data_IF_412017644901
#
_entry.id   IF_412017644901
#
_cell.length_a   1.000
_cell.length_b   1.000
_cell.length_c   1.000
_cell.angle_alpha   90.00
_cell.angle_beta   90.00
_cell.angle_gamma   90.00
#
_symmetry.space_group_name_H-M   'P 1'
#
loop_
_entity.id
_entity.type
_entity.pdbx_description
1 polymer ?
#
# COMPACT_ATOMS: atom_id res chain seq x y z
N UNK A 1 -5.70 -2.16 -14.81
CA UNK A 1 -5.90 -4.02 -13.70
C UNK A 1 -5.79 -3.65 -12.82
N UNK A 2 -4.48 -3.00 -12.39
CA UNK A 2 -4.51 -2.05 -10.92
C UNK A 2 -5.18 -1.59 -9.97
N UNK A 3 -5.86 -0.51 -10.80
CA UNK A 3 -7.04 0.57 -10.76
C UNK A 3 -8.16 -0.43 -10.24
N UNK A 4 -8.78 -1.47 -10.94
CA UNK A 4 -9.92 -2.39 -11.03
C UNK A 4 -10.03 -2.89 -9.23
N UNK A 5 -8.46 -3.86 -9.49
CA UNK A 5 -8.10 -4.18 -8.33
C UNK A 5 -8.83 -3.95 -6.84
N UNK A 6 -8.15 -2.23 -7.08
CA UNK A 6 -7.62 -1.50 -5.69
C UNK A 6 -9.58 -1.10 -5.51
N UNK A 7 -10.57 -0.51 -6.56
CA UNK A 7 -11.67 -0.66 -6.59
C UNK A 7 -12.70 -1.41 -6.15
N UNK A 8 -12.09 -3.08 -6.31
CA UNK A 8 -12.92 -4.39 -5.73
C UNK A 8 -12.72 -4.59 -4.13
N UNK A 9 -11.35 -3.99 -3.59
CA UNK A 9 -11.11 -4.36 -2.17
C UNK A 9 -12.30 -3.89 -1.50
N UNK A 10 -13.72 -2.95 -1.23
CA UNK A 10 -14.31 -2.93 -0.29
C UNK A 10 -15.41 -4.20 -0.56
N UNK A 11 -15.49 -5.44 -1.35
CA UNK A 11 -16.46 -5.73 -1.73
C UNK A 11 -16.51 -7.07 -1.33
N UNK A 12 -17.43 -7.68 -0.25
CA UNK A 12 -16.89 -8.98 0.28
C UNK A 12 -16.33 -9.63 -0.37
N UNK A 13 -15.55 -10.82 0.54
CA UNK A 13 -14.87 -12.16 0.08
C UNK A 13 -16.14 -12.95 -0.47
N UNK A 14 -17.32 -13.00 -0.05
CA UNK A 14 -18.01 -14.14 -0.57
C UNK A 14 -18.57 -13.33 -2.62
N UNK A 15 -18.31 -12.44 -2.49
CA UNK A 15 -18.98 -11.33 -3.98
C UNK A 15 -17.34 -11.58 -4.64
N UNK A 16 -16.38 -10.99 -4.34
CA UNK A 16 -15.31 -11.13 -4.64
C UNK A 16 -13.75 -11.83 -4.32
N UNK A 17 -13.36 -12.99 -4.64
CA UNK A 17 -12.38 -14.07 -4.18
C UNK A 17 -11.05 -13.40 -4.77
N UNK A 18 -10.24 -12.59 -3.47
CA UNK A 18 -8.77 -11.90 -3.31
C UNK A 18 -7.44 -12.93 -4.22
N UNK A 19 -8.29 -14.04 -4.54
CA UNK A 19 -7.44 -15.67 -5.09
C UNK A 19 -7.22 -14.80 -6.53
N UNK A 20 -8.52 -15.20 -7.31
CA UNK A 20 -8.76 -14.64 -8.53
C UNK A 20 -8.05 -13.34 -9.11
N UNK A 21 -8.42 -12.27 -8.01
CA UNK A 21 -7.93 -10.75 -8.22
C UNK A 21 -6.14 -11.39 -8.47
N UNK A 22 -5.77 -11.83 -7.40
CA UNK A 22 -4.21 -11.67 -7.60
C UNK A 22 -4.00 -12.52 -8.67
N UNK A 23 -4.64 -13.41 -9.26
CA UNK A 23 -4.10 -14.34 -9.68
C UNK A 23 -4.42 -13.65 -11.72
N UNK A 24 -5.46 -12.54 -11.75
CA UNK A 24 -5.34 -11.63 -12.72
C UNK A 24 -4.88 -10.76 -12.79
N UNK A 25 -4.53 -10.39 -11.87
CA UNK A 25 -2.65 -8.84 -11.65
C UNK A 25 -1.80 -9.86 -12.00
N UNK A 26 -1.11 -11.14 -11.67
CA UNK A 26 -0.21 -11.52 -12.13
C UNK A 26 -0.15 -12.01 -13.36
N UNK A 27 -0.89 -12.35 -14.09
CA UNK A 27 -1.40 -12.82 -15.80
C UNK A 27 -1.20 -11.54 -16.34
N UNK A 28 -2.03 -10.46 -16.06
CA UNK A 28 -1.59 -9.23 -16.69
C UNK A 28 -0.35 -8.71 -16.48
N UNK A 29 0.03 -8.66 -15.55
CA UNK A 29 1.62 -8.15 -15.49
C UNK A 29 2.80 -9.27 -16.47
N UNK A 30 2.39 -10.35 -16.18
CA UNK A 30 2.75 -11.32 -16.82
C UNK A 30 2.82 -11.39 -18.71
N UNK A 31 1.51 -10.98 -19.13
CA UNK A 31 1.30 -10.62 -20.22
C UNK A 31 1.97 -9.09 -20.89
N UNK A 32 1.74 -8.26 -20.07
CA UNK A 32 2.41 -7.19 -20.28
C UNK A 32 3.84 -6.88 -20.60
N UNK A 33 4.17 -7.85 -19.96
CA UNK A 33 5.67 -8.21 -20.20
C UNK A 33 6.02 -8.95 -21.16
N UNK A 34 5.83 -9.37 -21.68
CA UNK A 34 5.51 -10.55 -22.95
C UNK A 34 5.17 -9.59 -24.25
N UNK A 35 4.43 -8.83 -24.64
CA UNK A 35 4.02 -8.57 -25.21
C UNK A 35 5.09 -6.78 -25.10
N UNK A 36 5.74 -6.37 -24.57
CA UNK A 36 6.47 -4.88 -24.32
C UNK A 36 7.74 -5.89 -24.28
N UNK A 37 8.49 -5.65 -25.44
CA UNK A 37 10.05 -6.19 -25.60
C UNK A 37 11.08 -4.40 -25.64
N UNK A 38 12.05 -4.39 -25.69
CA UNK A 38 12.79 -5.15 -24.51
C UNK A 38 13.37 -3.22 -23.69
N UNK A 39 11.72 -2.54 -23.42
CA UNK A 39 12.61 -1.20 -23.01
C UNK A 39 13.17 -1.25 -21.46
N UNK A 40 13.60 -0.47 -21.44
CA UNK A 40 13.96 -0.63 -19.90
C UNK A 40 13.25 -0.22 -18.64
N UNK A 41 12.19 1.14 -19.35
CA UNK A 41 11.36 2.06 -18.29
C UNK A 41 10.18 0.72 -18.33
N UNK A 42 9.91 -0.04 -19.41
CA UNK A 42 8.51 -0.62 -18.86
C UNK A 42 8.79 -1.85 -18.12
N UNK A 43 9.77 -2.46 -18.16
CA UNK A 43 10.21 -3.21 -17.47
C UNK A 43 10.80 -2.77 -15.84
N UNK A 44 11.10 -1.61 -15.64
CA UNK A 44 11.20 -1.45 -14.09
C UNK A 44 10.13 -0.77 -13.53
N UNK A 45 9.24 -0.64 -14.06
CA UNK A 45 7.76 -0.68 -13.52
C UNK A 45 7.15 -1.99 -13.29
N UNK A 46 7.06 -2.96 -14.42
CA UNK A 46 7.04 -4.03 -14.23
C UNK A 46 7.37 -5.31 -13.20
N UNK A 47 8.52 -5.04 -12.88
CA UNK A 47 9.30 -5.65 -11.65
C UNK A 47 8.91 -4.73 -10.41
N UNK A 48 8.45 -3.89 -10.27
CA UNK A 48 8.36 -2.93 -9.16
C UNK A 48 6.59 -3.21 -9.00
N UNK A 49 5.54 -3.24 -9.95
CA UNK A 49 4.45 -3.68 -9.30
C UNK A 49 4.61 -5.00 -8.47
N UNK A 50 5.14 -6.07 -9.31
CA UNK A 50 5.00 -7.30 -9.71
C UNK A 50 5.51 -7.61 -7.68
N UNK A 51 6.64 -6.71 -7.38
CA UNK A 51 7.55 -6.88 -6.25
C UNK A 51 6.66 -6.43 -5.27
N UNK A 52 5.71 -4.98 -5.15
CA UNK A 52 4.89 -4.50 -4.10
C UNK A 52 3.61 -5.35 -4.28
N UNK A 53 3.21 -6.24 -4.99
CA UNK A 53 1.87 -6.57 -4.95
C UNK A 53 1.96 -8.36 -3.84
N UNK A 54 3.54 -8.55 -4.44
CA UNK A 54 4.07 -9.75 -3.45
C UNK A 54 3.71 -9.34 -2.03
N UNK A 55 4.47 -8.29 -1.61
CA UNK A 55 4.86 -7.61 -0.57
C UNK A 55 3.18 -7.46 0.17
N UNK A 56 2.34 -7.01 -0.65
CA UNK A 56 1.18 -6.85 0.31
C UNK A 56 0.63 -8.26 0.54
N UNK A 57 0.68 -9.20 -0.32
CA UNK A 57 0.20 -10.41 -0.30
C UNK A 57 0.99 -11.00 1.09
N UNK A 58 2.19 -11.06 1.02
CA UNK A 58 2.84 -11.19 2.43
C UNK A 58 2.70 -10.62 3.42
N UNK A 59 2.27 -9.34 3.32
CA UNK A 59 1.61 -8.65 5.14
C UNK A 59 0.18 -9.45 5.42
N UNK A 60 -0.11 -9.74 3.62
CA UNK A 60 -1.62 -10.19 4.24
C UNK A 60 -2.08 -11.45 4.92
N UNK A 61 -0.57 -12.05 4.34
CA UNK A 61 -1.02 -13.31 4.39
C UNK A 61 0.00 -14.57 6.00
N UNK A 62 0.61 -13.26 6.43
CA UNK A 62 1.43 -13.22 7.67
C UNK A 62 0.53 -13.80 8.48
N UNK A 63 0.05 -15.25 8.77
CA UNK A 63 -0.31 -15.41 9.78
C UNK A 63 1.07 -16.17 10.52
N UNK A 64 0.85 -16.95 11.76
CA UNK A 64 1.80 -17.21 12.71
C UNK A 64 2.95 -18.78 12.43
N UNK A 65 2.33 -19.11 11.00
CA UNK A 65 2.62 -20.49 10.83
C UNK A 65 2.83 -20.60 8.97
N UNK A 66 2.49 -19.70 8.37
CA UNK A 66 2.64 -19.26 6.69
C UNK A 66 4.48 -19.44 6.72
N UNK A 67 5.12 -20.19 5.84
CA UNK A 67 6.72 -19.84 5.47
C UNK A 67 6.48 -18.56 4.50
N UNK A 68 6.78 -17.54 5.54
CA UNK A 68 7.54 -16.14 4.99
C UNK A 68 7.95 -16.38 3.19
N UNK A 69 8.75 -17.23 3.32
CA UNK A 69 9.68 -17.21 2.36
C UNK A 69 9.26 -18.00 1.08
N UNK A 70 8.28 -18.49 1.38
CA UNK A 70 7.24 -19.63 -0.34
C UNK A 70 6.86 -18.41 -0.73
N UNK A 71 6.33 -17.41 -0.36
CA UNK A 71 6.12 -16.11 -1.34
C UNK A 71 7.48 -14.84 -1.43
N UNK A 72 7.90 -14.90 -1.24
CA UNK A 72 9.39 -14.08 -1.43
C UNK A 72 10.49 -14.66 -2.27
N UNK A 73 10.18 -15.47 -2.96
CA UNK A 73 10.98 -16.32 -3.78
C UNK A 73 11.13 -15.81 -5.06
N UNK A 74 9.99 -15.49 -5.60
CA UNK A 74 9.51 -14.76 -6.86
C UNK A 74 10.39 -13.39 -6.72
N UNK A 75 10.37 -12.89 -5.89
CA UNK A 75 11.10 -11.35 -5.92
C UNK A 75 12.44 -11.81 -5.84
N UNK A 76 12.88 -12.54 -5.16
CA UNK A 76 14.39 -12.67 -4.73
C UNK A 76 14.80 -12.98 -5.98
N UNK A 77 14.44 -14.15 -7.22
CA UNK A 77 14.57 -14.58 -8.16
C UNK A 77 14.68 -13.62 -9.39
N UNK A 78 13.33 -12.68 -9.45
CA UNK A 78 13.58 -11.48 -9.72
C UNK A 78 14.99 -10.38 -9.60
N UNK A 79 15.42 -10.38 -8.20
CA UNK A 79 16.20 -9.61 -8.21
C UNK A 79 17.81 -9.94 -8.71
N UNK A 80 17.83 -11.77 -8.47
CA UNK A 80 18.97 -12.61 -8.98
C UNK A 80 19.33 -12.66 -10.53
N UNK A 81 18.00 -12.27 -11.51
CA UNK A 81 18.30 -11.93 -12.88
C UNK A 81 18.37 -10.99 -13.11
N UNK A 82 18.02 -9.81 -12.60
CA UNK A 82 17.36 -8.26 -13.45
C UNK A 82 18.60 -7.12 -12.02
N UNK A 83 18.95 -7.42 -11.11
CA UNK A 83 19.35 -6.63 -10.05
C UNK A 83 20.49 -6.91 -9.69
N UNK A 84 21.38 -7.60 -10.03
CA UNK A 84 23.15 -7.85 -10.32
C UNK A 84 23.95 -6.87 -11.12
N UNK A 85 24.59 -6.06 -10.58
CA UNK A 85 24.83 -5.30 -11.17
C UNK A 85 24.57 -4.12 -11.95
N UNK A 86 22.93 -3.79 -12.09
CA UNK A 86 22.35 -3.04 -12.88
C UNK A 86 21.31 -2.06 -12.34
N UNK A 87 21.92 -1.75 -10.74
CA UNK A 87 20.52 -1.12 -9.52
C UNK A 87 20.07 0.38 -10.54
N UNK A 88 21.33 0.95 -11.46
CA UNK A 88 20.82 2.41 -11.92
C UNK A 88 19.82 2.40 -12.78
N UNK A 89 20.25 1.23 -13.49
CA UNK A 89 18.59 0.94 -14.64
C UNK A 89 17.58 0.35 -14.38
N UNK A 90 17.36 0.48 -13.15
CA UNK A 90 15.71 -0.07 -12.24
C UNK A 90 15.62 0.46 -11.21
N UNK A 91 15.29 2.08 -11.49
CA UNK A 91 15.02 2.59 -9.55
C UNK A 91 13.47 2.78 -9.40
N UNK A 92 12.73 2.02 -10.31
CA UNK A 92 11.15 2.23 -9.49
C UNK A 92 11.47 0.84 -9.04
N UNK A 93 12.14 -0.34 -9.61
CA UNK A 93 12.03 -1.58 -8.85
C UNK A 93 13.19 -1.70 -8.04
N UNK A 94 14.27 -0.74 -8.09
CA UNK A 94 14.82 -0.55 -6.09
C UNK A 94 14.14 0.12 -5.41
N UNK A 95 13.30 1.04 -5.61
CA UNK A 95 12.23 0.93 -4.77
C UNK A 95 11.24 0.37 -3.76
N UNK A 96 11.09 -0.65 -4.58
CA UNK A 96 9.75 -1.38 -4.77
C UNK A 96 10.78 -2.70 -3.93
N UNK A 97 11.79 -3.31 -3.52
CA UNK A 97 13.27 -3.60 -3.31
C UNK A 97 13.44 -3.04 -1.95
N UNK A 98 13.70 -1.80 -1.85
CA UNK A 98 13.57 -1.01 -0.29
C UNK A 98 12.07 -1.34 0.42
N UNK A 99 11.08 -1.09 -0.03
CA UNK A 99 9.99 -1.22 0.74
C UNK A 99 9.59 -2.79 0.96
N UNK A 100 10.11 -3.91 0.55
CA UNK A 100 10.30 -5.18 0.88
C UNK A 100 11.29 -5.70 1.86
N UNK A 101 12.04 -5.66 1.84
CA UNK A 101 13.39 -5.53 2.53
C UNK A 101 12.29 -4.52 4.48
N UNK A 102 12.01 -3.34 4.09
CA UNK A 102 11.90 -2.93 5.23
C UNK A 102 10.26 -3.65 6.24
N UNK A 103 9.15 -4.31 4.70
CA UNK A 103 8.78 -5.23 5.36
C UNK A 103 8.78 -6.74 6.07
N UNK A 104 10.11 -7.14 5.61
CA UNK A 104 10.59 -8.32 6.03
C UNK A 104 11.38 -7.71 7.71
N UNK A 105 12.22 -6.52 7.48
CA UNK A 105 12.37 -6.29 9.04
C UNK A 105 11.65 -5.68 9.90
N UNK A 106 9.98 -5.55 9.55
CA UNK A 106 8.76 -5.37 10.17
C UNK A 106 9.08 -3.77 10.67
N UNK A 107 9.58 -2.88 9.42
CA UNK A 107 9.53 -1.54 9.41
C UNK A 107 8.56 -0.87 9.17
N UNK A 108 7.56 -1.05 9.46
CA UNK A 108 6.36 -1.22 9.20
C UNK A 108 5.52 0.63 8.82
N UNK A 109 6.05 1.70 10.09
CA UNK A 109 6.23 2.77 9.80
C UNK A 109 6.56 3.90 8.67
N UNK A 110 8.13 2.42 8.35
CA UNK A 110 9.21 3.15 7.41
C UNK A 110 8.21 2.75 6.06
N UNK A 111 7.78 2.42 5.79
CA UNK A 111 7.03 1.86 4.81
C UNK A 111 5.95 2.61 4.36
N UNK A 112 4.92 3.20 5.22
CA UNK A 112 3.67 4.03 5.29
C UNK A 112 5.00 5.57 4.75
N UNK A 113 5.61 5.68 5.29
CA UNK A 113 6.20 6.89 4.83
C UNK A 113 7.09 6.98 3.81
N UNK A 114 7.64 6.15 3.63
CA UNK A 114 8.23 5.90 1.74
C UNK A 114 6.97 6.05 0.73
N UNK A 115 6.19 5.21 0.82
CA UNK A 115 5.09 5.17 0.38
C UNK A 115 4.08 6.90 0.13
N UNK A 116 4.29 7.75 1.08
CA UNK A 116 3.62 8.97 1.22
C UNK A 116 4.81 9.89 0.14
N UNK A 117 6.21 9.25 0.12
CA UNK A 117 7.39 10.44 -0.36
C UNK A 117 7.11 9.91 -2.23
N UNK A 118 6.87 9.25 -2.72
CA UNK A 118 6.82 8.57 -3.49
C UNK A 118 5.63 9.31 -4.48
N UNK A 119 6.35 10.16 -5.57
CA UNK A 119 5.13 11.56 -6.15
C UNK A 119 4.95 10.99 -7.43
N UNK A 120 4.01 11.36 -8.41
CA UNK A 120 3.11 11.41 -9.87
C UNK A 120 2.78 9.85 -10.23
N UNK A 121 2.23 9.42 -11.16
CA UNK A 121 1.86 8.05 -11.56
C UNK A 121 2.37 7.32 -10.78
N UNK A 122 3.41 6.80 -10.76
CA UNK A 122 4.23 5.87 -10.49
C UNK A 122 3.59 5.33 -8.43
N UNK A 123 3.92 6.26 -8.67
CA UNK A 123 3.84 6.90 -6.25
C UNK A 123 2.08 6.42 -5.83
N UNK A 124 0.87 6.35 -7.09
CA UNK A 124 -0.12 6.31 -7.01
C UNK A 124 -0.12 4.22 -7.03
N UNK A 125 0.40 4.49 -8.41
CA UNK A 125 0.37 2.73 -8.54
C UNK A 125 1.27 1.55 -6.95
N UNK A 126 2.33 2.39 -6.64
CA UNK A 126 2.84 1.61 -5.63
C UNK A 126 2.02 1.77 -4.25
N UNK A 127 0.79 2.46 -4.21
CA UNK A 127 0.06 2.78 -3.33
C UNK A 127 -1.45 1.90 -3.13
N UNK A 128 -1.78 1.72 -4.66
CA UNK A 128 -2.80 0.72 -5.38
C UNK A 128 -2.30 -0.63 -4.92
N UNK A 129 -1.06 -1.28 -5.16
CA UNK A 129 -0.62 -2.46 -5.02
C UNK A 129 -0.55 -2.60 -3.72
N UNK A 130 0.18 -1.64 -2.37
CA UNK A 130 0.10 -1.56 -1.33
C UNK A 130 -1.21 -1.84 -0.61
N UNK A 131 -2.10 -1.17 -1.03
CA UNK A 131 -3.46 -0.82 -0.81
C UNK A 131 -3.96 -1.78 0.69
N UNK A 132 -4.03 -3.52 -0.04
CA UNK A 132 -4.60 -4.69 0.81
C UNK A 132 -3.83 -4.60 1.81
N UNK A 133 -2.65 -4.40 2.26
CA UNK A 133 -1.81 -4.20 3.34
C UNK A 133 -2.04 -3.69 4.13
N UNK A 134 -2.61 -2.40 3.95
CA UNK A 134 -2.26 -0.74 4.73
C UNK A 134 -2.90 -0.99 5.97
N UNK A 135 -3.65 -1.45 6.48
CA UNK A 135 -4.31 -1.79 7.57
C UNK A 135 -3.89 -2.42 8.52
N UNK A 136 -2.42 -3.65 7.96
CA UNK A 136 -2.24 -4.81 8.72
C UNK A 136 -0.52 -3.94 9.14
N UNK A 137 -0.04 -2.95 7.98
CA UNK A 137 1.06 -2.13 7.73
C UNK A 137 0.49 -1.22 9.34
N UNK A 138 -0.35 -0.22 9.39
CA UNK A 138 -0.94 0.69 10.77
C UNK A 138 -0.91 -0.40 11.53
N UNK A 139 -1.38 -1.73 11.77
CA UNK A 139 -1.82 -2.21 12.96
C UNK A 139 -0.18 -2.81 13.51
N UNK A 140 0.44 -3.24 12.90
CA UNK A 140 2.00 -3.52 13.03
C UNK A 140 3.04 -2.48 13.91
N UNK A 141 2.50 -1.38 13.08
CA UNK A 141 3.32 0.00 13.76
C UNK A 141 2.35 0.15 14.64
N UNK A 142 1.25 0.33 14.88
CA UNK A 142 0.75 1.03 16.50
C UNK A 142 1.43 -0.49 17.27
N UNK A 143 1.18 -1.96 17.05
CA UNK A 143 1.46 -2.66 18.15
C UNK A 143 3.01 -2.30 18.46
N UNK A 144 3.87 -2.07 17.38
CA UNK A 144 5.38 -1.72 18.13
C UNK A 144 5.26 -0.57 18.70
N UNK A 145 4.85 0.54 18.44
CA UNK A 145 4.95 1.85 19.45
C UNK A 145 4.30 1.23 20.59
N UNK A 146 3.16 0.64 20.70
CA UNK A 146 2.29 0.38 21.92
C UNK A 146 3.61 -1.07 22.81
N UNK A 147 4.30 -1.34 22.16
CA UNK A 147 5.43 -1.73 23.02
C UNK A 147 7.03 -0.89 23.48
N UNK A 148 7.19 0.16 22.76
CA UNK A 148 8.15 0.89 22.71
C UNK A 148 7.98 2.31 23.74
N UNK A 149 6.57 2.84 23.98
CA UNK A 149 6.53 3.73 25.05
C UNK A 149 6.79 3.24 26.75
N UNK A 150 6.40 4.52 27.14
CA UNK A 150 6.56 4.50 28.55
C UNK A 150 5.23 3.94 28.87
N UNK A 151 4.89 3.25 29.75
CA UNK A 151 3.32 2.79 30.62
C UNK A 151 2.45 3.63 30.64
N UNK A 152 1.14 3.75 30.41
CA UNK A 152 0.33 4.20 30.00
C UNK A 152 0.52 5.95 29.64
N UNK A 153 1.22 5.51 28.63
CA UNK A 153 1.72 7.49 27.73
C UNK A 153 0.51 7.60 27.03
N UNK A 154 -0.16 8.57 27.24
CA UNK A 154 -1.25 9.23 26.49
C UNK A 154 -0.50 10.08 25.50
N UNK A 155 -1.20 10.04 24.59
CA UNK A 155 -0.49 10.49 22.92
C UNK A 155 -1.52 11.42 22.23
N UNK A 156 -1.70 12.08 21.47
CA UNK A 156 -2.59 13.18 21.05
C UNK A 156 -2.93 12.36 19.67
N UNK A 157 -4.35 11.97 19.64
CA UNK A 157 -4.86 11.66 18.18
C UNK A 157 -4.22 12.03 16.65
N UNK A 158 -3.99 13.82 16.94
CA UNK A 158 -3.68 14.47 15.52
C UNK A 158 -2.21 13.65 15.15
N UNK A 159 -1.09 13.15 16.31
CA UNK A 159 -0.25 13.14 16.04
C UNK A 159 0.20 11.04 15.71
N UNK A 160 -0.96 10.39 16.32
CA UNK A 160 -0.81 9.58 16.14
C UNK A 160 -1.78 9.37 14.26
N UNK A 161 -2.42 10.05 14.03
CA UNK A 161 -2.69 10.37 12.53
C UNK A 161 -1.56 10.25 12.33
N UNK A 162 -1.20 11.12 12.08
CA UNK A 162 0.31 11.72 11.24
C UNK A 162 0.71 10.50 11.20
N UNK A 163 1.06 9.97 12.31
CA UNK A 163 1.98 8.11 12.21
C UNK A 163 2.11 7.50 11.67
N UNK A 164 0.17 7.10 11.57
CA UNK A 164 -0.52 6.07 10.80
C UNK A 164 -1.12 6.75 9.38
N UNK A 165 -0.48 7.85 9.10
CA UNK A 165 -1.09 8.39 7.76
C UNK A 165 -2.53 7.90 7.75
N UNK A 166 -3.35 8.74 8.66
CA UNK A 166 -4.77 8.93 8.13
C UNK A 166 -5.70 9.95 8.30
N UNK A 167 -6.08 10.48 7.76
CA UNK A 167 -6.63 11.81 7.44
C UNK A 167 -7.51 12.80 8.32
N UNK A 168 -7.71 11.83 9.29
CA UNK A 168 -7.82 12.72 10.36
C UNK A 168 -8.13 11.78 11.79
N UNK A 169 -7.62 12.91 13.33
CA UNK A 169 -7.64 12.35 14.47
C UNK A 169 -8.50 11.62 14.54
N UNK A 170 -10.07 11.73 14.28
CA UNK A 170 -11.18 10.79 14.57
C UNK A 170 -10.55 9.55 14.05
N UNK A 171 -10.19 9.40 12.53
CA UNK A 171 -10.34 7.73 12.29
C UNK A 171 -8.90 7.43 12.65
N UNK A 172 -7.80 8.11 13.38
CA UNK A 172 -6.75 7.25 14.24
C UNK A 172 -7.52 6.84 15.42
N UNK A 173 -8.60 7.66 16.13
CA UNK A 173 -9.50 7.27 17.60
C UNK A 173 -10.31 6.06 16.64
N UNK A 174 -10.74 5.88 15.51
CA UNK A 174 -11.85 4.44 15.20
C UNK A 174 -10.88 3.55 15.06
N UNK A 175 -9.71 3.86 14.15
CA UNK A 175 -8.77 2.47 14.18
C UNK A 175 -7.92 1.93 15.77
N UNK A 176 -7.52 2.74 16.32
CA UNK A 176 -6.92 2.98 17.37
C UNK A 176 -8.32 2.30 19.04
N UNK A 177 -9.10 2.64 19.12
CA UNK A 177 -10.14 2.34 20.05
C UNK A 177 -10.91 1.32 19.28
N UNK A 178 -11.43 1.34 18.42
CA UNK A 178 -12.26 0.52 17.35
C UNK A 178 -11.91 -0.65 16.99
N UNK A 179 -10.54 -0.62 16.43
CA UNK A 179 -9.94 -1.98 15.89
C UNK A 179 -9.36 -2.86 17.01
N UNK A 180 -7.87 -2.04 17.82
CA UNK A 180 -7.44 -2.64 18.35
C UNK A 180 -7.45 -2.51 20.10
N UNK A 181 -8.87 -1.65 20.40
CA UNK A 181 -9.26 -1.53 21.74
C UNK A 181 -8.42 -1.12 22.62
N UNK A 182 -7.30 -0.26 21.99
CA UNK A 182 -6.53 0.93 23.14
C UNK A 182 -7.48 1.66 23.78
N UNK A 183 -7.49 2.08 25.03
CA UNK A 183 -8.11 3.51 25.43
C UNK A 183 -8.02 4.47 24.79
N UNK A 184 -8.61 5.31 25.12
CA UNK A 184 -8.88 6.51 24.56
C UNK A 184 -9.01 7.63 25.85
N UNK A 185 -8.79 8.58 26.02
CA UNK A 185 -8.74 9.54 27.58
C UNK A 185 -8.59 11.47 26.48
N UNK A 186 -9.81 11.56 26.71
CA UNK A 186 -9.53 13.11 26.10
C UNK A 186 -9.33 13.74 24.95
N UNK A 187 -9.51 12.02 23.92
CA UNK A 187 -8.92 12.60 22.70
C UNK A 187 -7.17 12.27 22.05
N UNK A 188 -6.87 11.25 23.20
CA UNK A 188 -4.94 10.95 23.29
C UNK A 188 -5.42 9.34 23.45
N UNK A 189 -4.76 8.52 23.15
CA UNK A 189 -5.12 7.28 22.82
C UNK A 189 -3.55 6.82 23.94
N UNK A 190 -4.15 5.80 24.55
CA UNK A 190 -3.38 5.56 25.60
C UNK A 190 -2.00 4.12 25.20
N UNK A 191 -1.18 4.14 25.37
CA UNK A 191 -0.46 3.71 24.86
C UNK A 191 0.45 2.64 26.30
N UNK A 192 0.46 1.55 26.00
CA UNK A 192 0.77 -0.15 27.19
C UNK A 192 -0.27 0.00 28.11
N UNK A 193 -1.45 0.60 27.82
CA UNK A 193 -2.71 0.30 28.87
C UNK A 193 -3.21 -0.99 28.51
N UNK A 194 -3.11 -1.96 27.18
CA UNK A 194 -3.41 -2.95 27.06
C UNK A 194 -2.74 -3.44 25.76
N UNK A 195 -2.45 -5.10 26.04
CA UNK A 195 -1.67 -5.54 25.03
C UNK A 195 -2.74 -5.19 23.90
N UNK A 196 -2.06 -4.82 22.58
CA UNK A 196 -3.07 -4.73 21.22
C UNK A 196 -2.91 -6.10 20.62
N UNK A 197 -3.97 -6.47 21.03
CA UNK A 197 -4.70 -8.21 20.42
C UNK A 197 -5.30 -8.18 19.39
N UNK A 198 -4.34 -9.46 18.66
CA UNK A 198 -4.54 -9.66 17.50
C UNK A 198 -6.00 -9.43 17.06
N UNK A 199 -6.23 -8.80 15.90
CA UNK A 199 -7.58 -8.56 15.77
C UNK A 199 -8.51 -9.83 15.23
N UNK A 200 -9.85 -10.01 15.22
CA UNK A 200 -10.33 -11.26 14.48
C UNK A 200 -10.16 -11.10 13.44
N UNK A 201 -10.53 -12.29 12.92
CA UNK A 201 -10.02 -12.93 11.47
C UNK A 201 -10.56 -12.23 10.61
N UNK A 202 -11.96 -11.28 10.68
CA UNK A 202 -12.75 -10.22 10.17
C UNK A 202 -11.35 -8.99 10.01
N UNK A 203 -10.87 -8.73 10.15
CA UNK A 203 -9.92 -7.45 9.88
C UNK A 203 -9.71 -7.22 9.01
N UNK A 204 -9.06 -8.37 8.19
CA UNK A 204 -7.99 -8.47 6.85
C UNK A 204 -9.09 -8.20 5.95
N UNK A 205 -10.30 -7.26 5.74
CA UNK A 205 -11.28 -7.70 5.00
C UNK A 205 -11.93 -6.07 5.44
N UNK A 206 -11.25 -4.94 6.29
CA UNK A 206 -11.84 -3.63 6.36
C UNK A 206 -10.12 -2.69 5.82
N UNK A 207 -9.85 -3.14 4.62
CA UNK A 207 -9.64 -1.93 3.57
C UNK A 207 -10.57 -0.61 3.57
N UNK A 208 -10.95 -0.10 4.68
CA UNK A 208 -11.82 0.81 4.48
C UNK A 208 -11.46 1.78 3.74
N UNK A 209 -11.54 1.76 1.93
CA UNK A 209 -10.91 2.21 0.80
C UNK A 209 -11.32 3.98 1.28
N UNK A 210 -12.66 4.26 2.11
CA UNK A 210 -12.86 5.45 1.95
C UNK A 210 -12.06 5.96 2.92
N UNK A 211 -11.40 5.57 4.21
CA UNK A 211 -10.23 6.75 4.92
C UNK A 211 -8.98 6.22 4.09
N UNK A 212 -8.72 5.16 3.18
CA UNK A 212 -7.61 5.07 2.86
C UNK A 212 -7.21 5.71 1.07
N UNK A 213 -8.66 6.32 0.49
CA UNK A 213 -8.61 7.19 -0.75
C UNK A 213 -7.61 8.46 -0.64
N UNK A 214 -7.31 8.57 0.97
CA UNK A 214 -6.81 10.14 0.67
C UNK A 214 -5.39 9.95 0.88
N UNK A 215 -4.62 8.52 1.05
CA UNK A 215 -3.55 8.10 1.29
C UNK A 215 -3.10 7.25 0.17
N UNK A 216 -3.61 7.15 -0.27
CA UNK A 216 -3.42 6.08 -1.77
C UNK A 216 -3.17 7.03 -2.99
N UNK A 217 -4.88 8.15 -3.18
CA UNK A 217 -4.69 8.89 -4.33
C UNK A 217 -4.46 10.78 -3.93
N UNK A 218 -4.29 11.03 -2.56
CA UNK A 218 -4.64 12.25 -2.29
C UNK A 218 -4.07 13.20 -2.66
N UNK A 219 -2.59 13.10 -3.06
CA UNK A 219 -1.27 13.84 -3.62
C UNK A 219 -2.28 14.03 -5.39
N UNK A 220 -2.71 13.23 -5.70
CA UNK A 220 -2.99 13.14 -7.26
C UNK A 220 -4.57 13.46 -7.20
N UNK A 221 -5.63 13.74 -6.60
CA UNK A 221 -6.95 13.53 -6.27
C UNK A 221 -6.39 15.26 -6.47
N UNK A 222 -5.73 16.18 -5.22
CA UNK A 222 -5.22 17.22 -4.78
C UNK A 222 -5.02 18.05 -6.10
N UNK A 223 -4.34 17.80 -6.99
CA UNK A 223 -3.82 17.95 -8.35
C UNK A 223 -4.53 18.05 -9.75
N UNK A 224 -5.46 16.65 -9.56
CA UNK A 224 -6.53 17.03 -10.39
C UNK A 224 -8.01 16.78 -10.48
N UNK A 225 -8.45 16.87 -9.01
CA UNK A 225 -9.98 16.90 -8.85
C UNK A 225 -10.72 17.64 -9.80
N UNK A 226 -10.40 18.80 -9.99
CA UNK A 226 -11.09 19.67 -10.95
C UNK A 226 -10.93 19.61 -12.39
N UNK A 227 -11.68 19.88 -13.47
CA UNK A 227 -11.50 19.96 -14.73
C UNK A 227 -10.78 21.63 -15.00
N UNK A 228 -10.87 21.83 -16.44
CA UNK A 228 -10.77 23.18 -16.92
C UNK A 228 -11.47 23.61 -16.82
N UNK A 229 -13.51 23.28 -16.29
CA UNK A 229 -14.40 24.25 -16.35
C UNK A 229 -14.69 24.28 -14.81
N UNK A 230 -14.10 23.99 -13.99
CA UNK A 230 -14.01 23.97 -12.38
C UNK A 230 -14.34 22.81 -11.42
N UNK A 231 -15.18 22.10 -12.39
CA UNK A 231 -16.18 21.13 -11.81
C UNK A 231 -15.50 19.87 -10.95
N UNK A 232 -16.37 19.36 -9.99
CA UNK A 232 -15.14 18.33 -9.26
C UNK A 232 -14.94 16.98 -10.04
N UNK A 233 -14.28 16.39 -10.28
CA UNK A 233 -13.89 15.40 -10.96
C UNK A 233 -14.20 13.98 -9.59
N UNK A 234 -14.98 12.95 -10.05
CA UNK A 234 -15.91 11.85 -9.16
C UNK A 234 -13.88 11.23 -9.51
N UNK A 235 -14.09 10.40 -8.13
CA UNK A 235 -12.77 9.72 -8.14
C UNK A 235 -12.65 8.48 -8.67
N UNK A 236 -13.51 8.11 -9.81
CA UNK A 236 -13.67 7.24 -11.04
C UNK A 236 -13.11 8.06 -12.37
N UNK A 237 -13.75 8.97 -12.68
CA UNK A 237 -12.62 9.79 -13.44
C UNK A 237 -11.55 10.43 -13.21
N UNK A 238 -11.37 10.54 -12.38
CA UNK A 238 -9.77 10.91 -11.67
C UNK A 238 -9.11 9.34 -11.82
N UNK A 239 -9.22 8.26 -11.59
CA UNK A 239 -8.67 6.94 -12.08
C UNK A 239 -8.43 6.83 -13.56
N UNK A 240 -9.31 7.19 -14.38
CA UNK A 240 -9.74 6.90 -15.72
C UNK A 240 -8.56 7.77 -16.37
N UNK A 241 -8.76 9.64 -16.10
CA UNK A 241 -7.75 9.96 -16.41
C UNK A 241 -6.53 9.37 -16.06
N UNK A 242 -6.13 9.05 -14.53
CA UNK A 242 -4.78 8.52 -13.89
C UNK A 242 -4.32 7.18 -15.13
N UNK A 243 -5.18 6.42 -15.72
CA UNK A 243 -5.25 5.40 -16.37
C UNK A 243 -4.40 5.82 -17.85
N UNK A 244 -5.22 6.94 -18.44
CA UNK A 244 -4.91 7.71 -19.44
C UNK A 244 -3.70 8.58 -19.43
N UNK A 245 -2.59 8.96 -18.12
CA UNK A 245 -1.84 9.59 -17.81
C UNK A 245 -0.70 8.54 -17.74
N UNK A 246 -0.80 7.86 -17.47
CA UNK A 246 0.05 6.35 -17.12
C UNK A 246 0.33 6.00 -18.56
N UNK A 247 -1.01 5.93 -19.20
CA UNK A 247 -0.56 5.30 -20.84
C UNK A 247 0.30 6.47 -21.35
N UNK A 248 0.10 7.86 -21.58
CA UNK A 248 0.82 8.96 -22.20
C UNK A 248 2.11 9.09 -21.59
N UNK A 249 2.64 8.74 -20.26
CA UNK A 249 3.83 8.96 -19.51
C UNK A 249 4.62 8.30 -20.18
N UNK A 250 4.10 6.40 -20.92
CA UNK A 250 4.74 5.75 -21.55
C UNK A 250 5.05 5.78 -23.31
N UNK A 251 4.80 7.18 -23.79
CA UNK A 251 4.95 7.47 -25.19
C UNK A 251 6.16 8.49 -24.96
N UNK A 252 6.22 9.53 -23.91
CA UNK A 252 7.13 10.28 -23.93
C UNK A 252 8.62 9.90 -23.26
N UNK A 253 8.88 9.46 -22.48
CA UNK A 253 10.66 8.65 -22.28
C UNK A 253 11.29 8.37 -23.35
N UNK A 254 10.91 8.83 -24.81
CA UNK A 254 11.59 8.35 -26.03
C UNK A 254 12.31 9.74 -26.61
N UNK A 255 12.71 10.78 -25.56
CA UNK A 255 13.18 11.56 -26.12
C UNK A 255 14.81 11.86 -25.22
#
# INVERSE_FOLDING_TARGET
HLVALYLLLPLPRHQFEAKFARQALSTALNMYWQENHPDVGSKDQVLAMRTLCSVAAFLVLDHPGATAWVEAEPILETYRVHGIGRRNDFPRFTTALRIAAAAHSGFHYIILKWLSQIEGPFGVLCRICMAPALSVIRYNAVRHYNKSYMKRQSVPADEVARLLFLPTPAAAIDFCAGLLKLPVEEGKIVFKAAPVTSPPNSLWIRCNRQTDDNFVLGSYIARHHVDSDGVRIPTFGLMQRLLLQAEIDFDDDEL
#
